data_IF_781553762375
#
_entry.id   IF_781553762375
#
_cell.length_a   1.000
_cell.length_b   1.000
_cell.length_c   1.000
_cell.angle_alpha   90.00
_cell.angle_beta   90.00
_cell.angle_gamma   90.00
#
_symmetry.space_group_name_H-M   'P 1'
#
loop_
_entity.id
_entity.type
_entity.pdbx_description
1 polymer ?
#
# COMPACT_ATOMS: atom_id res chain seq x y z
N UNK A 1 2.87 -24.64 -6.95
CA UNK A 1 3.06 -23.59 -5.92
C UNK A 1 1.51 -22.59 -6.02
N UNK A 2 0.69 -22.96 -6.84
CA UNK A 2 -0.33 -21.94 -7.32
C UNK A 2 -1.42 -21.95 -5.95
N UNK A 3 -1.44 -22.49 -4.80
CA UNK A 3 -3.05 -22.61 -4.11
C UNK A 3 -2.58 -21.18 -3.16
N UNK A 4 -0.96 -20.48 -2.77
CA UNK A 4 -0.93 -19.62 -2.29
C UNK A 4 -0.82 -18.31 -2.98
N UNK A 5 -0.73 -18.36 -4.72
CA UNK A 5 -1.16 -17.19 -4.81
C UNK A 5 -2.45 -16.47 -5.31
N UNK A 6 -3.53 -17.78 -5.22
CA UNK A 6 -4.99 -16.83 -5.23
C UNK A 6 -5.66 -16.83 -3.71
N UNK A 7 -4.90 -17.55 -2.57
CA UNK A 7 -5.56 -16.66 -0.74
C UNK A 7 -5.20 -15.84 -0.43
N UNK A 8 -5.45 -14.63 -0.07
CA UNK A 8 -4.88 -13.68 0.62
C UNK A 8 -5.37 -14.15 1.93
N UNK A 9 -3.90 -14.50 2.39
CA UNK A 9 -4.28 -14.59 3.99
C UNK A 9 -4.76 -13.72 5.40
N UNK A 10 -4.03 -12.73 4.74
CA UNK A 10 -4.40 -11.38 5.29
C UNK A 10 -5.92 -11.37 5.40
N UNK A 11 -6.72 -11.65 3.88
CA UNK A 11 -7.44 -11.26 3.74
C UNK A 11 -8.85 -12.11 4.82
N UNK A 12 -8.33 -13.06 4.35
CA UNK A 12 -9.07 -14.28 5.02
C UNK A 12 -9.00 -14.24 6.64
N UNK A 13 -7.81 -14.07 7.29
CA UNK A 13 -7.56 -13.66 8.98
C UNK A 13 -9.07 -12.85 9.10
N UNK A 14 -9.25 -11.64 8.17
CA UNK A 14 -9.99 -10.17 8.40
C UNK A 14 -11.02 -10.86 8.48
N UNK A 15 -11.57 -11.46 7.87
CA UNK A 15 -12.54 -11.83 7.14
C UNK A 15 -13.54 -13.29 7.88
N UNK A 16 -12.61 -14.16 8.27
CA UNK A 16 -13.17 -15.11 8.47
C UNK A 16 -12.81 -15.55 9.81
N UNK A 17 -11.40 -15.53 10.54
CA UNK A 17 -10.87 -15.66 11.50
C UNK A 17 -11.02 -14.46 13.09
N UNK A 18 -11.49 -13.50 12.18
CA UNK A 18 -11.45 -11.90 13.29
C UNK A 18 -12.69 -12.13 14.23
N UNK A 19 -13.59 -12.98 13.73
CA UNK A 19 -14.63 -13.48 14.39
C UNK A 19 -14.63 -14.54 15.80
N UNK A 20 -13.74 -15.37 15.44
CA UNK A 20 -13.50 -16.74 16.18
C UNK A 20 -12.71 -16.45 16.95
N UNK A 21 -11.27 -15.75 16.21
CA UNK A 21 -10.23 -15.39 17.59
C UNK A 21 -9.60 -13.57 17.00
N UNK A 22 -10.02 -13.15 17.71
CA UNK A 22 -9.64 -11.67 17.58
C UNK A 22 -7.84 -11.58 17.17
N UNK A 23 -7.58 -12.05 18.57
CA UNK A 23 -6.41 -11.51 19.49
C UNK A 23 -5.54 -12.11 17.94
N UNK A 24 -5.32 -13.58 17.91
CA UNK A 24 -4.63 -14.29 17.12
C UNK A 24 -4.94 -13.33 15.74
N UNK A 25 -5.87 -13.15 15.08
CA UNK A 25 -5.98 -12.45 13.94
C UNK A 25 -5.54 -11.40 13.62
N UNK A 26 -5.59 -10.62 14.83
CA UNK A 26 -4.51 -9.46 14.76
C UNK A 26 -3.45 -9.46 14.98
N UNK A 27 -2.68 -10.68 15.68
CA UNK A 27 -1.33 -10.89 15.91
C UNK A 27 -0.72 -11.50 14.31
N UNK A 28 -1.75 -12.22 14.08
CA UNK A 28 -1.20 -12.94 12.50
C UNK A 28 -0.91 -11.78 11.58
N UNK A 29 -2.06 -10.48 11.32
CA UNK A 29 -1.93 -10.05 10.45
C UNK A 29 -1.23 -8.99 10.28
N UNK A 30 -0.60 -8.61 11.21
CA UNK A 30 0.83 -8.06 11.99
C UNK A 30 1.89 -8.68 11.71
N UNK A 31 1.96 -9.84 11.84
CA UNK A 31 3.14 -10.39 11.55
C UNK A 31 3.19 -10.75 10.14
N UNK A 32 2.20 -12.29 9.13
CA UNK A 32 2.29 -11.49 7.93
C UNK A 32 2.20 -10.78 7.04
N UNK A 33 1.75 -9.27 7.31
CA UNK A 33 1.37 -7.87 7.23
C UNK A 33 3.13 -7.14 6.36
N UNK A 34 4.16 -7.48 7.57
CA UNK A 34 5.58 -7.23 7.16
C UNK A 34 5.97 -7.75 5.90
N UNK A 35 6.42 -7.12 5.24
CA UNK A 35 7.38 -7.85 4.07
C UNK A 35 8.87 -7.80 4.30
N UNK A 36 8.86 -9.43 3.90
CA UNK A 36 10.51 -10.51 4.18
C UNK A 36 11.64 -9.53 3.55
N UNK A 37 11.07 -8.65 2.75
CA UNK A 37 12.60 -8.18 1.85
C UNK A 37 12.14 -6.79 1.61
N UNK A 38 13.32 -5.80 1.65
CA UNK A 38 13.14 -4.57 1.42
C UNK A 38 13.73 -4.62 0.34
N UNK A 39 13.40 -4.98 -1.25
CA UNK A 39 13.16 -5.04 -2.78
C UNK A 39 12.37 -4.12 -3.10
N UNK A 40 11.54 -4.43 -2.36
CA UNK A 40 9.98 -3.34 -2.57
C UNK A 40 10.61 -1.83 -2.06
N UNK A 41 10.67 -1.51 -0.90
CA UNK A 41 11.45 -0.10 -0.67
C UNK A 41 12.19 -0.03 -1.69
N UNK A 42 13.58 -0.73 -1.98
CA UNK A 42 14.29 -0.28 -3.00
C UNK A 42 14.04 0.42 -4.52
N UNK A 43 13.23 -0.61 -4.72
CA UNK A 43 12.34 -0.30 -5.96
C UNK A 43 11.63 1.32 -5.68
N UNK A 44 11.16 1.82 -4.67
CA UNK A 44 10.87 3.17 -4.56
C UNK A 44 11.66 4.03 -4.75
N UNK A 45 13.16 3.52 -3.62
CA UNK A 45 14.33 4.52 -3.56
C UNK A 45 14.50 4.66 -4.88
N UNK A 46 15.03 3.49 -5.45
CA UNK A 46 15.74 3.51 -7.06
C UNK A 46 14.86 4.74 -8.01
N UNK A 47 13.40 4.87 -7.60
CA UNK A 47 12.48 5.58 -9.01
C UNK A 47 12.71 6.92 -8.14
N UNK A 48 12.75 7.09 -6.63
CA UNK A 48 13.04 8.77 -6.22
C UNK A 48 14.44 9.47 -6.24
N UNK A 49 15.06 8.29 -6.24
CA UNK A 49 17.01 9.08 -6.90
C UNK A 49 16.64 10.25 -8.09
N UNK A 50 16.13 9.78 -8.99
CA UNK A 50 16.23 10.93 -9.85
C UNK A 50 16.18 12.11 -9.24
N UNK A 51 14.80 12.57 -8.51
CA UNK A 51 14.06 13.36 -7.42
C UNK A 51 15.62 13.95 -6.84
N UNK A 52 15.99 13.15 -6.33
CA UNK A 52 16.95 13.26 -5.09
C UNK A 52 18.45 13.94 -5.36
N UNK A 53 18.86 12.69 -6.55
CA UNK A 53 20.00 13.04 -6.91
C UNK A 53 20.81 13.78 -7.54
N UNK A 54 20.05 13.69 -8.17
CA UNK A 54 20.83 14.73 -9.63
C UNK A 54 20.48 15.80 -9.26
N UNK A 55 21.71 17.18 -9.65
CA UNK A 55 21.35 18.51 -9.31
C UNK A 55 20.50 19.44 -10.53
N UNK A 56 19.99 18.58 -11.41
CA UNK A 56 19.10 19.46 -12.37
C UNK A 56 17.88 19.29 -12.16
N UNK A 57 17.12 17.71 -11.48
CA UNK A 57 16.13 17.84 -10.70
C UNK A 57 15.85 17.50 -9.95
N UNK A 58 16.57 17.73 -8.70
CA UNK A 58 16.80 17.81 -7.41
C UNK A 58 16.17 18.63 -6.86
N UNK A 59 14.85 18.69 -6.13
CA UNK A 59 13.54 18.99 -5.43
C UNK A 59 14.17 18.91 -4.01
N UNK A 60 13.27 19.58 -3.10
CA UNK A 60 13.08 20.17 -1.93
C UNK A 60 13.06 18.92 -1.05
N UNK A 61 13.78 18.23 -0.11
CA UNK A 61 13.90 16.63 0.23
C UNK A 61 12.29 16.58 1.10
N UNK A 62 11.36 17.66 1.74
CA UNK A 62 10.37 17.32 2.10
C UNK A 62 9.18 17.53 0.59
N UNK A 63 9.04 17.92 -0.08
CA UNK A 63 8.55 18.03 -1.76
C UNK A 63 8.66 16.27 -2.42
N UNK A 64 10.24 15.96 -2.28
CA UNK A 64 10.88 15.10 -2.74
C UNK A 64 10.11 13.83 -2.10
N UNK A 65 9.70 13.64 -1.17
CA UNK A 65 9.15 12.45 -0.21
C UNK A 65 8.04 12.34 -0.64
N UNK A 66 7.31 13.77 -0.42
CA UNK A 66 5.69 13.52 -0.60
C UNK A 66 5.29 13.51 -2.08
N UNK A 67 6.38 13.98 -3.08
CA UNK A 67 6.18 13.04 -4.47
C UNK A 67 6.50 11.58 -4.47
N UNK A 68 7.33 11.15 -3.73
CA UNK A 68 7.76 9.66 -4.12
C UNK A 68 6.13 8.52 -3.31
N UNK A 69 5.69 9.19 -1.95
CA UNK A 69 4.63 8.64 -1.46
C UNK A 69 3.23 8.72 -2.34
N UNK A 70 3.19 10.01 -2.80
CA UNK A 70 2.15 9.98 -3.98
C UNK A 70 2.11 9.01 -4.87
N UNK A 71 3.21 9.43 -5.83
CA UNK A 71 3.51 8.45 -6.84
C UNK A 71 3.29 6.77 -6.70
N UNK A 72 4.22 6.46 -5.52
CA UNK A 72 3.83 4.82 -5.35
C UNK A 72 2.11 4.54 -4.74
N UNK A 73 1.70 5.43 -4.63
CA UNK A 73 0.13 5.18 -3.68
C UNK A 73 -0.89 5.22 -4.73
N UNK A 74 -0.35 6.16 -6.29
CA UNK A 74 -1.28 6.22 -7.10
C UNK A 74 -2.80 5.65 -7.48
N UNK A 75 -2.22 4.13 -7.57
CA UNK A 75 -3.54 3.41 -7.63
C UNK A 75 -4.25 3.30 -6.40
N UNK A 76 -3.87 3.61 -5.86
CA UNK A 76 -4.71 3.10 -4.23
C UNK A 76 -5.62 4.94 -3.91
N UNK A 77 -4.84 5.59 -4.60
CA UNK A 77 -5.73 7.39 -4.64
C UNK A 77 -6.66 6.89 -5.41
N UNK A 78 -6.16 6.68 -6.53
CA UNK A 78 -7.60 6.55 -7.81
C UNK A 78 -8.68 5.70 -7.37
N UNK A 79 -8.40 4.51 -6.60
CA UNK A 79 -9.46 3.91 -5.74
C UNK A 79 -10.06 4.38 -5.29
N UNK A 80 -9.53 5.20 -4.28
CA UNK A 80 -10.13 6.21 -2.94
C UNK A 80 -10.95 6.95 -3.71
N UNK A 81 -10.37 7.95 -4.61
CA UNK A 81 -11.33 8.95 -5.62
C UNK A 81 -12.24 8.31 -5.93
N UNK A 82 -12.69 6.96 -6.68
CA UNK A 82 -13.38 6.13 -7.44
C UNK A 82 -14.51 6.05 -6.21
N UNK A 83 -14.05 5.27 -5.02
CA UNK A 83 -15.29 4.90 -4.03
C UNK A 83 -16.16 6.90 -3.86
N UNK A 84 -15.21 7.60 -3.61
CA UNK A 84 -15.83 8.86 -2.99
C UNK A 84 -16.38 9.58 -4.10
N UNK A 85 -16.06 9.34 -5.45
CA UNK A 85 -17.07 9.81 -6.65
C UNK A 85 -18.42 9.28 -6.69
N UNK A 86 -18.88 7.56 -6.42
CA UNK A 86 -19.58 7.11 -6.39
C UNK A 86 -20.65 7.68 -4.92
N UNK A 87 -20.21 7.16 -4.07
CA UNK A 87 -21.14 8.43 -2.89
C UNK A 87 -21.40 9.79 -3.08
N UNK A 88 -21.42 10.62 -3.92
CA UNK A 88 -21.53 11.62 -4.52
C UNK A 88 -22.84 11.54 -5.30
N UNK A 89 -23.14 10.46 -5.39
CA UNK A 89 -24.66 10.64 -6.29
C UNK A 89 -25.58 10.06 -5.48
N UNK A 90 -27.13 11.03 -5.78
CA UNK A 90 -28.10 11.27 -5.44
C UNK A 90 -28.69 9.94 -5.43
N UNK A 91 -29.59 9.63 -3.95
CA UNK A 91 -30.60 8.97 -4.03
C UNK A 91 -31.27 8.88 -4.69
N UNK A 92 -31.32 7.32 -5.52
CA UNK A 92 -32.76 6.95 -6.48
C UNK A 92 -34.26 7.66 -5.92
#
# INVERSE_FOLDING_TARGET
MELYEHINILQWFRIVKQHEFPSIAFLARIWLGRAITTDFQERVFSLGAVVISSGRSRTDPDQAESQLILKHNTAEIERIKNIMSVSKLPPK
#
